data_IF_149668151150
#
_entry.id   IF_149668151150
#
_cell.length_a   1.000
_cell.length_b   1.000
_cell.length_c   1.000
_cell.angle_alpha   90.00
_cell.angle_beta   90.00
_cell.angle_gamma   90.00
#
_symmetry.space_group_name_H-M   'P 1'
#
loop_
_entity.id
_entity.type
_entity.pdbx_description
1 polymer ?
#
# COMPACT_ATOMS: atom_id res chain seq x y z
N UNK A 1 45.62 41.70 17.58
CA UNK A 1 45.08 41.75 16.43
C UNK A 1 44.53 40.70 15.60
N UNK A 2 46.02 39.66 14.87
CA UNK A 2 45.90 38.29 14.45
C UNK A 2 45.11 37.47 15.22
N UNK A 3 45.35 37.51 16.64
CA UNK A 3 44.66 36.37 17.61
C UNK A 3 43.51 36.48 17.60
N UNK A 4 42.76 37.98 17.70
CA UNK A 4 41.49 38.12 18.01
C UNK A 4 40.60 37.71 16.57
N UNK A 5 41.38 37.89 15.51
CA UNK A 5 40.77 37.22 14.24
C UNK A 5 40.41 36.08 14.13
N UNK A 6 41.15 35.46 14.60
CA UNK A 6 41.20 33.97 14.65
C UNK A 6 40.65 33.73 16.07
N UNK A 7 40.08 33.40 16.52
CA UNK A 7 39.16 33.93 17.63
C UNK A 7 37.89 33.97 17.20
N UNK A 8 37.44 35.07 16.80
CA UNK A 8 36.27 35.00 16.03
C UNK A 8 36.03 34.14 15.33
N UNK A 9 36.89 33.81 14.42
CA UNK A 9 36.66 32.73 13.34
C UNK A 9 36.19 31.06 13.81
N UNK A 10 37.56 31.35 15.01
CA UNK A 10 36.38 30.10 15.46
C UNK A 10 35.58 29.66 16.59
N UNK A 11 35.01 30.71 16.54
CA UNK A 11 33.61 30.93 17.34
C UNK A 11 32.07 31.16 16.20
N UNK A 12 32.71 31.56 15.05
CA UNK A 12 31.87 31.45 13.57
C UNK A 12 31.80 30.22 13.22
N UNK A 13 32.61 29.65 13.16
CA UNK A 13 32.58 28.07 13.00
C UNK A 13 31.56 27.56 13.66
N UNK A 14 31.97 27.39 14.94
CA UNK A 14 31.39 26.87 16.27
C UNK A 14 29.86 27.27 16.11
N UNK A 15 29.68 28.14 16.11
CA UNK A 15 28.10 28.76 15.88
C UNK A 15 27.49 28.45 14.37
N UNK A 16 28.27 27.75 13.28
CA UNK A 16 27.86 27.44 12.29
C UNK A 16 27.63 25.60 12.35
N UNK A 17 28.53 25.17 13.25
CA UNK A 17 28.10 23.78 13.45
C UNK A 17 27.06 23.62 14.10
N UNK A 18 26.71 24.37 15.19
CA UNK A 18 25.49 24.46 16.46
C UNK A 18 24.32 24.24 15.39
N UNK A 19 24.29 25.40 14.25
CA UNK A 19 23.12 25.40 13.50
C UNK A 19 22.72 24.16 12.76
N UNK A 20 23.89 23.33 12.15
CA UNK A 20 23.67 22.60 11.31
C UNK A 20 23.05 20.72 12.04
N UNK A 21 22.98 21.16 13.40
CA UNK A 21 22.52 20.04 14.09
C UNK A 21 20.72 19.81 14.14
N UNK A 22 20.03 20.74 13.77
CA UNK A 22 18.91 20.95 14.09
C UNK A 22 17.47 20.00 13.13
N UNK A 23 18.33 18.90 12.82
CA UNK A 23 17.09 18.17 11.93
C UNK A 23 17.04 16.78 12.57
N UNK A 24 17.35 16.57 13.64
CA UNK A 24 17.27 14.90 14.10
C UNK A 24 15.94 15.10 14.70
N UNK A 25 14.98 14.53 13.96
CA UNK A 25 13.72 14.01 14.06
C UNK A 25 13.79 12.60 15.48
N UNK A 26 13.78 12.73 16.48
CA UNK A 26 13.31 10.99 16.98
C UNK A 26 11.97 11.00 16.99
N UNK A 27 12.14 9.80 15.89
CA UNK A 27 10.21 9.48 15.83
C UNK A 27 10.36 8.41 16.97
N UNK A 28 8.92 8.98 17.47
CA UNK A 28 8.39 7.70 18.65
C UNK A 28 7.87 6.59 18.41
N UNK A 29 7.63 5.26 18.94
CA UNK A 29 6.79 4.45 18.97
C UNK A 29 5.68 4.68 18.73
N UNK A 30 5.13 5.46 19.40
CA UNK A 30 3.32 5.87 19.15
C UNK A 30 3.20 7.11 17.85
N UNK A 31 4.44 7.23 17.23
CA UNK A 31 4.45 8.06 16.45
C UNK A 31 4.34 7.34 15.07
N UNK A 32 5.50 6.11 15.09
CA UNK A 32 5.57 4.81 13.99
C UNK A 32 4.24 4.17 13.89
N UNK A 33 3.31 3.94 15.04
CA UNK A 33 2.24 2.90 14.94
C UNK A 33 0.82 4.27 14.31
N UNK A 34 0.88 5.35 14.51
CA UNK A 34 0.09 6.41 14.13
C UNK A 34 0.04 6.43 12.71
N UNK A 35 1.19 6.29 11.89
CA UNK A 35 1.84 6.25 10.79
C UNK A 35 1.20 4.83 9.85
N UNK A 36 1.67 3.37 10.33
CA UNK A 36 1.78 2.60 10.30
C UNK A 36 0.04 2.06 9.96
N UNK A 37 -1.10 3.21 10.85
CA UNK A 37 -2.23 2.73 10.92
C UNK A 37 -2.73 3.63 9.97
N UNK A 38 -2.63 4.60 9.46
CA UNK A 38 -2.73 5.55 8.20
C UNK A 38 -2.47 4.99 6.92
N UNK A 39 -1.29 4.60 7.16
CA UNK A 39 -0.68 3.99 5.50
C UNK A 39 -1.75 2.56 5.31
N UNK A 40 -2.04 1.54 6.15
CA UNK A 40 -3.54 0.77 5.77
C UNK A 40 -4.54 0.95 5.55
N UNK A 41 -5.08 2.22 6.29
CA UNK A 41 -6.50 2.99 6.08
C UNK A 41 -6.64 3.37 4.95
N UNK A 42 -5.63 4.18 4.33
CA UNK A 42 -5.34 4.47 2.86
C UNK A 42 -4.92 3.55 1.65
N UNK A 43 -4.41 2.84 2.28
CA UNK A 43 -4.60 1.25 1.08
C UNK A 43 -5.90 0.74 1.20
N UNK A 44 -6.40 0.08 2.40
CA UNK A 44 -8.23 -0.23 2.43
C UNK A 44 -8.98 0.91 1.80
N UNK A 45 -8.85 2.16 1.92
CA UNK A 45 -9.66 2.88 0.95
C UNK A 45 -9.37 2.76 -0.37
N UNK A 46 -7.88 2.41 -1.30
CA UNK A 46 -7.94 2.22 -2.38
C UNK A 46 -8.60 1.15 -2.81
N UNK A 47 -8.10 0.28 -2.04
CA UNK A 47 -9.06 -0.98 -2.12
C UNK A 47 -10.55 -1.28 -2.65
N UNK A 48 -11.14 -0.27 -1.52
CA UNK A 48 -12.66 0.09 -1.65
C UNK A 48 -13.20 1.04 -2.87
N UNK A 49 -11.89 1.36 -3.39
CA UNK A 49 -11.99 2.55 -4.81
C UNK A 49 -12.36 1.70 -5.70
N UNK A 50 -11.03 0.67 -6.24
CA UNK A 50 -10.90 -0.29 -7.27
C UNK A 50 -12.05 -1.09 -7.26
N UNK A 51 -12.51 -1.59 -6.06
CA UNK A 51 -13.70 -2.47 -6.21
C UNK A 51 -14.86 -2.09 -6.80
N UNK A 52 -14.75 -1.03 -6.23
CA UNK A 52 -16.36 0.04 -6.65
C UNK A 52 -16.13 0.37 -7.94
N UNK A 53 -14.59 0.34 -8.85
CA UNK A 53 -14.81 0.51 -10.05
C UNK A 53 -15.10 -0.60 -10.54
N UNK A 54 -14.78 -1.53 -10.41
CA UNK A 54 -14.86 -3.12 -10.98
C UNK A 54 -16.58 -3.28 -10.51
N UNK A 55 -17.27 -2.84 -9.91
CA UNK A 55 -18.95 -3.24 -9.83
C UNK A 55 -19.38 -2.30 -10.78
N UNK A 56 -19.07 -0.92 -10.56
CA UNK A 56 -19.62 -0.41 -11.76
C UNK A 56 -19.43 -0.57 -13.74
N UNK A 57 -18.01 -1.07 -13.80
CA UNK A 57 -17.39 -1.68 -14.87
C UNK A 57 -18.82 -2.50 -15.49
N UNK A 58 -18.53 -3.65 -14.85
CA UNK A 58 -19.47 -5.14 -14.80
C UNK A 58 -20.59 -4.83 -14.85
N UNK A 59 -21.41 -3.80 -14.73
CA UNK A 59 -22.71 -3.73 -14.26
C UNK A 59 -23.78 -4.44 -14.34
N UNK A 60 -23.78 -5.09 -15.82
CA UNK A 60 -24.66 -6.01 -16.23
C UNK A 60 -24.25 -7.39 -16.32
N UNK A 61 -23.45 -7.66 -15.56
CA UNK A 61 -22.73 -9.11 -15.39
C UNK A 61 -23.35 -9.37 -13.99
N UNK A 62 -24.26 -9.71 -13.84
CA UNK A 62 -24.58 -10.25 -12.23
C UNK A 62 -23.73 -11.54 -11.98
N UNK A 63 -23.88 -12.19 -12.45
CA UNK A 63 -22.85 -13.59 -12.18
C UNK A 63 -21.66 -13.34 -11.50
N UNK A 64 -20.75 -12.59 -12.52
CA UNK A 64 -19.60 -11.83 -12.32
C UNK A 64 -19.54 -11.12 -10.69
N UNK A 65 -20.72 -10.51 -10.82
CA UNK A 65 -20.62 -9.19 -9.32
C UNK A 65 -21.21 -10.35 -8.81
N UNK A 66 -21.54 -11.22 -8.50
CA UNK A 66 -21.64 -12.51 -7.52
C UNK A 66 -20.87 -12.95 -7.11
N UNK A 67 -20.52 -13.84 -8.09
CA UNK A 67 -18.27 -14.31 -7.74
C UNK A 67 -17.38 -13.07 -7.24
N UNK A 68 -17.14 -11.87 -7.62
CA UNK A 68 -16.86 -11.20 -6.96
C UNK A 68 -16.80 -10.85 -5.74
N UNK A 69 -17.85 -10.14 -5.12
CA UNK A 69 -18.25 -10.33 -3.66
C UNK A 69 -18.37 -11.21 -3.33
N UNK A 70 -18.76 -13.12 -3.64
CA UNK A 70 -17.79 -13.89 -2.86
C UNK A 70 -16.43 -13.99 -2.61
N UNK A 71 -15.71 -13.57 -3.40
CA UNK A 71 -14.28 -13.55 -3.68
C UNK A 71 -13.81 -12.96 -2.75
N UNK A 72 -14.19 -11.22 -2.98
CA UNK A 72 -13.66 -10.67 -2.04
C UNK A 72 -14.19 -10.56 -0.46
N UNK A 73 -15.40 -11.08 0.36
CA UNK A 73 -15.42 -11.70 1.40
C UNK A 73 -14.44 -12.83 2.23
N UNK A 74 -13.88 -13.87 1.08
CA UNK A 74 -13.47 -15.31 1.55
C UNK A 74 -11.92 -14.04 1.56
N UNK A 75 -11.56 -13.04 0.61
CA UNK A 75 -10.43 -12.85 0.99
C UNK A 75 -10.15 -11.70 2.06
N UNK A 76 -11.58 -11.24 2.96
CA UNK A 76 -11.01 -10.49 4.29
C UNK A 76 -10.96 -11.49 5.16
N UNK A 77 -11.60 -12.92 5.05
CA UNK A 77 -11.51 -14.07 6.20
C UNK A 77 -9.79 -14.69 6.26
N UNK A 78 -9.43 -14.64 4.51
CA UNK A 78 -8.48 -14.97 4.64
C UNK A 78 -7.04 -13.96 4.90
N UNK A 79 -7.24 -13.02 4.61
CA UNK A 79 -6.68 -11.93 5.89
C UNK A 79 -6.07 -11.97 6.75
N UNK A 80 -7.88 -11.80 7.66
CA UNK A 80 -7.40 -11.81 8.95
C UNK A 80 -6.35 -13.80 9.75
N UNK A 81 -6.89 -14.35 8.40
CA UNK A 81 -6.17 -15.66 9.24
C UNK A 81 -4.70 -15.60 8.96
N UNK A 82 -4.37 -15.01 7.73
CA UNK A 82 -2.95 -14.79 7.48
C UNK A 82 -2.22 -13.94 8.74
N UNK A 83 -2.68 -12.98 9.50
CA UNK A 83 -2.90 -12.26 10.51
C UNK A 83 -2.54 -12.93 11.66
N UNK A 84 -3.67 -13.63 11.80
CA UNK A 84 -3.52 -14.94 12.72
C UNK A 84 -2.48 -15.79 12.93
N UNK A 85 -1.94 -16.06 11.69
CA UNK A 85 -1.15 -17.12 11.29
C UNK A 85 0.12 -16.53 11.68
N UNK A 86 0.23 -15.16 11.27
CA UNK A 86 1.67 -14.66 11.21
C UNK A 86 1.86 -14.32 13.05
N UNK A 87 0.95 -14.27 13.83
CA UNK A 87 0.99 -13.54 15.22
C UNK A 87 0.13 -14.86 15.94
N UNK A 88 -0.03 -16.13 16.18
CA UNK A 88 -0.47 -17.26 16.31
C UNK A 88 -1.02 -17.47 18.47
N UNK A 89 0.20 -16.68 19.06
CA UNK A 89 0.11 -16.25 20.18
C UNK A 89 -0.77 -15.16 20.91
N UNK A 90 -1.91 -15.89 21.40
CA UNK A 90 -3.02 -14.81 22.26
C UNK A 90 -2.20 -13.78 23.08
N UNK A 91 -1.08 -13.53 23.75
CA UNK A 91 -0.58 -12.82 24.57
C UNK A 91 0.37 -11.57 23.93
N UNK A 92 -0.55 -11.33 22.64
CA UNK A 92 0.32 -10.46 21.72
C UNK A 92 1.86 -9.10 22.43
N UNK A 93 1.43 -8.38 23.79
CA UNK A 93 2.36 -7.85 24.26
C UNK A 93 3.39 -8.53 25.30
N UNK A 94 3.46 -9.96 25.35
CA UNK A 94 4.57 -10.52 25.60
C UNK A 94 5.27 -10.97 25.11
N UNK A 95 4.72 -11.47 24.18
CA UNK A 95 5.38 -12.67 23.19
C UNK A 95 6.06 -11.41 21.52
N UNK A 96 5.52 -10.56 21.09
CA UNK A 96 5.39 -9.29 20.31
C UNK A 96 5.70 -7.97 20.41
N UNK A 97 5.68 -7.57 21.85
CA UNK A 97 6.50 -6.33 22.80
C UNK A 97 5.34 -5.40 21.66
N UNK A 98 5.87 -4.03 22.16
CA UNK A 98 5.05 -2.80 21.91
C UNK A 98 5.34 -2.64 20.15
N UNK A 99 5.73 -3.22 19.26
CA UNK A 99 5.82 -2.68 18.22
C UNK A 99 4.53 -3.95 17.53
N UNK A 100 4.17 -4.66 18.04
CA UNK A 100 3.06 -5.56 17.46
C UNK A 100 1.96 -4.78 16.56
N UNK A 101 1.65 -3.59 16.91
CA UNK A 101 0.39 -3.03 16.65
C UNK A 101 1.09 -2.64 14.69
N UNK A 102 1.75 -1.84 15.72
CA UNK A 102 2.38 -1.45 14.16
C UNK A 102 2.93 -2.34 12.41
N UNK A 103 3.50 -3.84 12.89
CA UNK A 103 4.14 -4.50 12.41
C UNK A 103 2.69 -5.15 11.66
N UNK A 104 1.67 -5.61 12.44
CA UNK A 104 0.17 -5.79 12.03
C UNK A 104 -0.34 -4.92 10.80
N UNK A 105 -0.48 -3.52 11.04
CA UNK A 105 -0.79 -2.72 9.94
C UNK A 105 -0.14 -2.34 9.10
N UNK A 106 1.69 -2.99 8.84
CA UNK A 106 2.11 -3.02 8.05
C UNK A 106 1.92 -4.15 7.02
N UNK A 107 1.63 -5.21 7.43
CA UNK A 107 1.09 -6.42 7.26
C UNK A 107 0.02 -6.73 6.47
N UNK A 108 -1.25 -6.33 7.23
CA UNK A 108 -2.49 -5.88 6.52
C UNK A 108 -2.40 -4.67 5.00
N UNK A 109 -1.46 -3.66 5.51
CA UNK A 109 -1.22 -2.31 4.17
C UNK A 109 -0.43 -4.08 2.73
N UNK A 110 0.20 -4.44 2.95
CA UNK A 110 0.53 -5.64 1.90
C UNK A 110 -0.14 -6.51 1.62
N UNK A 111 -1.21 -7.14 2.36
CA UNK A 111 -1.49 -8.13 1.89
C UNK A 111 -3.12 -6.81 0.70
N UNK A 112 -3.39 -5.77 1.65
CA UNK A 112 -4.27 -5.24 0.69
C UNK A 112 -3.50 -4.62 -0.45
N UNK A 113 -2.25 -4.36 -0.60
CA UNK A 113 -2.08 -3.75 -2.12
C UNK A 113 -1.72 -4.62 -2.80
N UNK A 114 -1.61 -6.50 -2.54
CA UNK A 114 -1.99 -7.36 -3.51
C UNK A 114 -2.98 -7.49 -3.63
N UNK A 115 -3.73 -7.63 -3.04
CA UNK A 115 -5.36 -7.87 -3.61
C UNK A 115 -5.71 -6.64 -4.56
N UNK A 116 -5.45 -5.46 -4.68
CA UNK A 116 -5.21 -4.46 -5.21
C UNK A 116 -5.06 -4.99 -6.79
N UNK A 117 -3.44 -5.22 -6.74
CA UNK A 117 -2.63 -5.61 -7.62
C UNK A 117 -3.52 -6.84 -8.49
N UNK A 118 -4.60 -7.81 -7.56
CA UNK A 118 -5.13 -9.09 -8.69
C UNK A 118 -6.31 -8.31 -8.88
N UNK A 119 -7.12 -7.59 -8.18
CA UNK A 119 -8.61 -6.90 -8.40
C UNK A 119 -8.15 -6.01 -9.80
N UNK A 120 -7.33 -4.83 -10.10
CA UNK A 120 -6.94 -3.83 -11.37
C UNK A 120 -6.80 -4.83 -12.58
N UNK A 121 -6.63 -6.37 -12.27
CA UNK A 121 -6.76 -6.91 -14.19
C UNK A 121 -8.23 -6.36 -14.54
N UNK A 122 -9.20 -6.79 -13.61
CA UNK A 122 -10.66 -6.29 -14.08
C UNK A 122 -10.79 -4.95 -14.97
N UNK A 123 -9.80 -4.26 -14.71
CA UNK A 123 -10.01 -2.85 -14.60
C UNK A 123 -8.78 -2.61 -16.29
N UNK A 124 -7.79 -3.05 -15.96
CA UNK A 124 -6.59 -3.26 -16.98
C UNK A 124 -6.91 -4.21 -18.55
N UNK A 125 -7.63 -4.83 -17.88
CA UNK A 125 -7.84 -5.69 -19.54
C UNK A 125 -6.65 -7.01 -19.18
N UNK A 126 -7.30 -8.07 -21.12
CA UNK A 126 -6.04 -8.82 -21.66
C UNK A 126 -6.12 -8.20 -22.84
N UNK A 127 -5.12 -9.00 -22.96
CA UNK A 127 -4.88 -9.03 -25.02
C UNK A 127 -6.04 -10.26 -25.28
N UNK A 128 -5.69 -10.02 -26.50
CA UNK A 128 -7.35 -10.48 -27.37
C UNK A 128 -6.64 -12.19 -27.86
N UNK A 129 -6.93 -13.17 -27.98
CA UNK A 129 -6.59 -14.36 -27.87
C UNK A 129 -5.57 -15.50 -26.45
N UNK A 130 -6.12 -14.52 -25.23
CA UNK A 130 -5.56 -15.12 -23.73
C UNK A 130 -7.05 -15.48 -23.32
N UNK A 131 -6.73 -17.36 -23.56
CA UNK A 131 -7.99 -18.45 -23.36
C UNK A 131 -8.34 -18.31 -21.84
N UNK A 132 -7.51 -18.17 -21.01
CA UNK A 132 -7.39 -18.34 -19.97
C UNK A 132 -7.70 -16.74 -18.94
N UNK A 133 -8.08 -15.94 -19.78
CA UNK A 133 -8.53 -14.65 -19.21
C UNK A 133 -10.05 -14.60 -18.64
N UNK A 134 -10.45 -15.85 -18.36
CA UNK A 134 -11.83 -15.78 -17.72
C UNK A 134 -13.05 -14.82 -18.35
N UNK A 135 -13.14 -13.83 -16.87
CA UNK A 135 -14.59 -12.66 -16.88
C UNK A 135 -13.57 -11.39 -17.46
N UNK A 136 -12.39 -11.40 -17.04
CA UNK A 136 -11.74 -9.97 -18.02
C UNK A 136 -11.85 -9.56 -18.95
N UNK A 137 -12.46 -8.59 -19.05
CA UNK A 137 -12.61 -7.74 -20.58
C UNK A 137 -11.10 -8.09 -21.50
N UNK A 138 -11.46 -7.87 -22.44
CA UNK A 138 -10.13 -7.41 -23.77
C UNK A 138 -9.98 -5.89 -23.65
N UNK A 139 -9.05 -5.46 -23.56
CA UNK A 139 -8.69 -4.05 -23.41
C UNK A 139 -8.29 -3.51 -24.45
N UNK A 140 -9.36 -2.06 -24.53
CA UNK A 140 -9.23 -1.43 -25.78
C UNK A 140 -7.98 -1.12 -26.72
N UNK A 141 -6.73 -1.12 -25.37
CA UNK A 141 -5.36 -0.93 -26.32
C UNK A 141 -5.38 -2.07 -27.04
N UNK A 142 -5.67 -3.29 -27.14
CA UNK A 142 -5.29 -4.17 -27.74
C UNK A 142 -6.19 -4.24 -29.01
N UNK A 143 -7.79 -3.53 -28.97
CA UNK A 143 -8.68 -3.88 -30.57
C UNK A 143 -7.89 -3.23 -31.47
N UNK A 144 -6.80 -2.24 -31.29
CA UNK A 144 -6.55 -1.60 -32.59
C UNK A 144 -5.85 -2.19 -33.52
N UNK A 145 -5.45 -3.51 -33.02
CA UNK A 145 -4.51 -4.49 -34.32
C UNK A 145 -5.69 -5.24 -35.09
N UNK A 146 -7.03 -5.07 -34.87
CA UNK A 146 -7.98 -5.88 -36.66
C UNK A 146 -8.11 -5.20 -37.63
N UNK A 147 -7.53 -3.65 -37.79
CA UNK A 147 -8.17 -3.14 -38.37
C UNK A 147 -7.36 -1.91 -39.12
N UNK A 148 -5.74 -2.21 -38.84
CA UNK A 148 -4.47 -1.60 -40.00
C UNK A 148 -4.57 -0.15 -40.24
N UNK A 149 -4.48 0.40 -38.84
CA UNK A 149 -3.48 1.86 -39.14
C UNK A 149 -3.86 2.58 -37.55
N UNK A 150 -2.56 3.29 -37.04
CA UNK A 150 -1.72 3.13 -36.75
C UNK A 150 -1.10 3.82 -35.27
N UNK A 151 -0.04 3.45 -34.72
CA UNK A 151 0.47 3.96 -33.30
C UNK A 151 0.43 2.96 -31.97
#
# INVERSE_FOLDING_TARGET
MKVDFQFKNIIILILFNLFLIHTIHSQTIRQLESQAVNEYREIDEDLNIVYKKILLMYADDYEFIEALRSSQRNWIKFRDSEVKMKYPKEDKGFYYGSSYRMCVNYYLAELTSKRIKTLNQWLDGTEEGDLCSGSIRISMIFKTNKNGDIV
#
